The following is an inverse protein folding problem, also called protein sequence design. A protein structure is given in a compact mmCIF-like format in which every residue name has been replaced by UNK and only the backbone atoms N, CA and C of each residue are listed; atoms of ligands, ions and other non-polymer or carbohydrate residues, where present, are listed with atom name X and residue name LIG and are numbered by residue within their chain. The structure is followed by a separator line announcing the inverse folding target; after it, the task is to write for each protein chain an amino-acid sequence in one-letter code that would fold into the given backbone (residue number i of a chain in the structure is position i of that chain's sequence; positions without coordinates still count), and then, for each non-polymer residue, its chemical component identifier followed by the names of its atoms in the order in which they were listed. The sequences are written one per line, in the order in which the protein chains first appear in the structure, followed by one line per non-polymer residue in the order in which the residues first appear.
data_IF_088228892028
#
_entry.id   IF_088228892028
#
_cell.length_a   1.000
_cell.length_b   1.000
_cell.length_c   1.000
_cell.angle_alpha   90.00
_cell.angle_beta   90.00
_cell.angle_gamma   90.00
#
_symmetry.space_group_name_H-M   'P 1'
#
loop_
_entity.id
_entity.type
_entity.pdbx_description
1 polymer ?
#
# COMPACT_ATOMS: atom_id res chain seq x y z
N UNK A 1 29.91 6.93 29.19
CA UNK A 1 30.33 5.88 27.60
C UNK A 1 28.84 5.61 27.60
N UNK A 2 27.85 6.25 26.82
CA UNK A 2 26.47 6.07 26.58
C UNK A 2 26.79 5.76 25.46
N UNK A 3 26.00 3.89 25.38
CA UNK A 3 26.20 3.63 23.80
C UNK A 3 24.52 4.11 23.49
N UNK A 4 24.94 5.06 22.72
CA UNK A 4 23.77 5.38 22.25
C UNK A 4 23.61 4.11 21.21
N UNK A 5 22.27 2.74 21.55
CA UNK A 5 21.33 2.34 20.84
C UNK A 5 21.05 3.11 19.75
N UNK A 6 21.19 3.79 18.44
CA UNK A 6 20.77 4.25 17.23
C UNK A 6 19.67 2.91 16.69
N UNK A 7 18.96 2.28 17.43
CA UNK A 7 18.27 1.09 16.73
C UNK A 7 17.46 2.06 15.23
N UNK A 8 18.17 2.36 14.40
CA UNK A 8 17.85 2.49 12.75
C UNK A 8 17.66 1.21 12.31
N UNK A 9 16.43 1.34 12.50
CA UNK A 9 15.03 0.27 11.52
C UNK A 9 14.94 0.94 10.19
N UNK A 10 15.50 -0.07 9.13
CA UNK A 10 15.44 0.52 8.10
C UNK A 10 13.99 0.76 7.16
N UNK A 11 12.75 0.18 7.69
CA UNK A 11 11.81 0.37 7.33
C UNK A 11 10.97 1.04 8.53
N UNK A 12 10.21 2.16 8.00
CA UNK A 12 9.52 2.30 9.15
C UNK A 12 7.89 2.16 8.55
N UNK A 13 7.22 1.67 9.37
CA UNK A 13 5.65 1.49 9.85
C UNK A 13 4.92 2.62 9.65
N UNK A 14 5.43 3.91 10.33
CA UNK A 14 4.60 4.92 9.80
C UNK A 14 4.69 5.09 9.19
N UNK A 15 5.57 5.26 7.96
CA UNK A 15 5.25 5.50 6.64
C UNK A 15 4.36 4.82 5.75
N UNK A 16 3.83 3.62 5.99
CA UNK A 16 2.94 2.57 5.43
C UNK A 16 1.41 3.18 6.47
N UNK A 17 1.13 3.44 7.52
CA UNK A 17 0.20 3.90 8.12
C UNK A 17 0.02 5.36 7.58
N UNK A 18 0.74 6.09 7.28
CA UNK A 18 0.60 7.36 6.69
C UNK A 18 0.14 7.20 5.26
N UNK A 19 0.39 6.05 4.37
CA UNK A 19 0.34 5.82 2.88
C UNK A 19 -1.23 5.06 2.96
N UNK A 20 -1.63 4.23 4.19
CA UNK A 20 -2.90 3.78 4.50
C UNK A 20 -3.87 5.14 4.52
N UNK A 21 -3.76 5.87 5.17
CA UNK A 21 -4.27 6.85 5.41
C UNK A 21 -4.77 7.44 4.05
N UNK A 22 -3.55 8.32 3.36
CA UNK A 22 -3.26 8.87 2.18
C UNK A 22 -4.65 7.98 1.22
N UNK A 23 -4.50 6.54 0.91
CA UNK A 23 -5.16 5.66 0.31
C UNK A 23 -6.78 6.12 0.82
N UNK A 24 -7.24 5.57 1.60
CA UNK A 24 -8.35 5.76 2.53
C UNK A 24 -8.91 7.29 1.96
N UNK A 25 -7.83 8.01 2.27
CA UNK A 25 -8.49 9.56 2.17
C UNK A 25 -9.27 9.52 0.87
N UNK A 26 -8.07 9.30 0.07
CA UNK A 26 -8.42 9.55 -1.56
C UNK A 26 -9.67 8.61 -2.11
N UNK A 27 -9.11 7.31 -2.12
CA UNK A 27 -10.11 6.15 -1.92
C UNK A 27 -11.58 6.83 -2.03
N UNK A 28 -11.98 7.17 -0.90
CA UNK A 28 -13.30 8.20 -0.39
C UNK A 28 -13.64 9.06 -1.34
N UNK A 29 -12.73 9.93 -1.71
CA UNK A 29 -13.03 11.03 -2.37
C UNK A 29 -13.33 10.72 -3.93
N UNK A 30 -12.61 9.47 -4.12
CA UNK A 30 -13.04 9.01 -5.63
C UNK A 30 -14.35 8.40 -5.75
N UNK A 31 -14.82 8.14 -4.27
CA UNK A 31 -15.81 7.25 -4.13
C UNK A 31 -17.29 8.04 -4.08
N UNK A 32 -17.31 9.24 -3.57
CA UNK A 32 -17.96 10.02 -3.38
C UNK A 32 -18.18 10.72 -4.98
N UNK A 33 -17.31 11.01 -5.84
CA UNK A 33 -16.81 11.48 -7.03
C UNK A 33 -17.72 10.62 -8.03
N UNK A 34 -18.14 9.09 -7.90
CA UNK A 34 -18.25 8.45 -8.75
C UNK A 34 -19.90 8.51 -8.30
N UNK A 35 -20.22 9.20 -6.93
CA UNK A 35 -21.52 8.99 -6.47
C UNK A 35 -22.34 9.91 -7.68
N UNK A 36 -21.34 10.88 -7.28
CA UNK A 36 -22.28 12.56 -7.45
C UNK A 36 -22.54 12.02 -9.60
N UNK A 37 -21.45 11.49 -9.79
CA UNK A 37 -21.63 10.94 -11.40
C UNK A 37 -22.43 10.04 -12.12
N UNK A 38 -23.17 9.24 -10.90
CA UNK A 38 -24.48 8.56 -10.98
C UNK A 38 -24.09 7.23 -10.98
N UNK A 39 -22.90 7.25 -10.26
CA UNK A 39 -22.54 5.62 -9.74
C UNK A 39 -23.11 5.10 -8.60
N UNK A 40 -23.70 3.63 -8.74
CA UNK A 40 -24.70 3.36 -7.80
C UNK A 40 -23.67 2.14 -6.84
N UNK A 41 -22.74 2.20 -7.23
CA UNK A 41 -22.14 1.22 -6.61
C UNK A 41 -22.19 -0.08 -6.37
N UNK A 42 -23.42 -0.59 -7.17
CA UNK A 42 -23.33 -1.69 -6.53
C UNK A 42 -22.82 -2.68 -7.99
N UNK A 43 -22.59 -4.23 -7.35
CA UNK A 43 -22.22 -4.74 -8.29
C UNK A 43 -22.46 -6.27 -8.44
N UNK A 44 -22.10 -6.67 -9.41
CA UNK A 44 -23.03 -8.78 -9.71
C UNK A 44 -21.91 -9.65 -9.53
N UNK A 45 -22.61 -10.27 -8.75
CA UNK A 45 -21.82 -11.82 -9.01
C UNK A 45 -20.29 -11.88 -7.77
N UNK A 46 -20.06 -11.22 -6.67
CA UNK A 46 -19.65 -11.37 -5.55
C UNK A 46 -20.33 -11.22 -4.67
N UNK A 47 -19.61 -11.28 -3.18
CA UNK A 47 -19.30 -11.35 -1.75
C UNK A 47 -20.08 -10.92 -1.51
N UNK A 48 -19.94 -8.64 -2.36
CA UNK A 48 -20.47 -8.12 -1.79
C UNK A 48 -21.24 -7.13 -3.31
N UNK A 49 -22.47 -7.36 -2.72
CA UNK A 49 -23.44 -6.76 -3.65
C UNK A 49 -23.62 -4.91 -3.42
N UNK A 50 -23.35 -4.16 -2.91
CA UNK A 50 -22.81 -3.04 -2.35
C UNK A 50 -21.70 -2.52 -1.87
N UNK A 51 -21.13 -1.62 -2.41
CA UNK A 51 -19.88 -0.80 -1.90
C UNK A 51 -20.01 0.26 -0.97
N UNK A 52 -20.46 0.33 0.44
CA UNK A 52 -20.44 1.43 1.32
C UNK A 52 -19.43 2.01 1.22
N UNK A 53 -19.64 3.44 2.04
CA UNK A 53 -18.14 4.09 2.58
C UNK A 53 -17.67 3.19 4.12
N UNK A 54 -18.22 2.63 4.93
CA UNK A 54 -17.22 1.69 5.89
C UNK A 54 -16.68 0.23 4.79
N UNK A 55 -17.24 -0.34 4.00
CA UNK A 55 -16.44 -0.96 3.30
C UNK A 55 -14.87 -0.63 2.69
N UNK A 56 -15.37 0.75 2.12
CA UNK A 56 -13.71 0.92 1.33
C UNK A 56 -13.15 1.12 2.62
N UNK A 57 -13.41 2.04 4.02
CA UNK A 57 -12.42 2.15 4.56
C UNK A 57 -11.57 0.73 5.23
N UNK A 58 -12.68 -0.33 5.38
CA UNK A 58 -12.13 -1.38 5.87
C UNK A 58 -11.48 -2.24 5.23
N UNK A 59 -11.61 -2.42 3.68
CA UNK A 59 -10.74 -3.13 2.76
C UNK A 59 -9.89 -2.77 2.25
N UNK A 60 -9.41 -1.14 2.18
CA UNK A 60 -8.17 -0.35 2.66
C UNK A 60 -7.73 -0.81 3.46
N UNK A 61 -7.74 0.00 4.58
CA UNK A 61 -7.44 0.20 5.46
C UNK A 61 -6.59 -1.78 6.30
N UNK A 62 -7.49 -2.14 6.73
CA UNK A 62 -6.83 -3.94 6.89
C UNK A 62 -6.20 -4.72 6.17
N UNK A 63 -6.10 -4.80 5.12
CA UNK A 63 -5.43 -5.49 4.30
C UNK A 63 -3.98 -4.41 4.24
N UNK A 64 -3.78 -3.30 3.93
CA UNK A 64 -2.88 -2.75 3.72
C UNK A 64 -1.73 -2.70 5.04
N UNK A 65 -2.75 -2.19 6.31
CA UNK A 65 -2.13 -2.16 8.01
C UNK A 65 -0.99 -3.49 8.11
N UNK A 66 -1.83 -4.76 7.80
CA UNK A 66 -1.56 -5.69 8.11
C UNK A 66 -0.59 -6.48 7.10
N UNK A 67 -1.07 -6.51 5.77
CA UNK A 67 0.08 -6.75 4.70
C UNK A 67 1.16 -5.85 4.62
N UNK A 68 1.48 -4.52 5.33
CA UNK A 68 2.32 -3.52 5.73
C UNK A 68 3.16 -3.72 7.07
N UNK A 69 2.21 -4.19 7.61
CA UNK A 69 2.96 -5.19 8.98
C UNK A 69 3.56 -5.74 8.73
N UNK A 70 3.19 -7.12 7.57
CA UNK A 70 4.27 -8.63 7.71
C UNK A 70 5.20 -7.75 6.74
N UNK A 71 5.16 -7.31 5.64
CA UNK A 71 5.91 -6.96 4.84
C UNK A 71 7.45 -5.65 5.95
N UNK A 72 7.06 -5.22 6.69
CA UNK A 72 7.75 -4.69 7.69
C UNK A 72 8.40 -5.57 8.77
N UNK A 73 8.21 -6.56 9.02
CA UNK A 73 8.45 -7.83 9.88
C UNK A 73 9.77 -9.03 8.75
N UNK A 74 9.19 -9.31 7.66
CA UNK A 74 9.39 -9.87 6.48
C UNK A 74 11.06 -9.21 6.51
N UNK A 75 10.43 -7.84 6.10
CA UNK A 75 11.55 -7.06 5.20
C UNK A 75 13.03 -6.67 6.27
N UNK A 76 12.97 -6.96 7.69
CA UNK A 76 13.87 -6.63 8.73
C UNK A 76 15.08 -7.93 8.31
N UNK A 77 14.11 -9.05 8.31
CA UNK A 77 14.96 -10.12 8.17
C UNK A 77 15.52 -10.43 6.82
N UNK A 78 14.94 -10.16 5.63
CA UNK A 78 15.44 -10.42 4.58
C UNK A 78 14.69 -8.98 3.75
N UNK A 79 15.85 -8.08 3.25
CA UNK A 79 15.58 -6.76 2.79
C UNK A 79 15.02 -6.49 1.23
N UNK A 80 15.65 -7.68 0.51
CA UNK A 80 15.17 -8.40 -0.42
C UNK A 80 13.58 -8.68 -1.08
N UNK A 81 13.20 -9.24 0.25
CA UNK A 81 11.41 -8.79 -0.02
C UNK A 81 10.85 -8.14 0.04
N UNK A 82 11.17 -6.93 0.24
CA UNK A 82 10.07 -5.70 0.15
C UNK A 82 10.41 -5.17 -1.19
N UNK A 83 11.75 -5.59 -1.88
CA UNK A 83 11.23 -5.16 -3.45
C UNK A 83 10.29 -6.18 -3.81
N UNK A 84 10.34 -7.55 -3.95
CA UNK A 84 8.96 -8.40 -4.04
C UNK A 84 7.74 -7.96 -3.57
N UNK A 85 7.16 -7.99 -2.56
CA UNK A 85 6.52 -7.16 -2.19
C UNK A 85 5.56 -5.66 -2.56
N UNK A 86 6.88 -4.89 -3.27
CA UNK A 86 6.55 -3.55 -3.77
C UNK A 86 5.67 -3.99 -4.92
N UNK A 87 6.33 -4.54 -5.85
CA UNK A 87 5.83 -5.06 -7.31
C UNK A 87 4.45 -6.18 -7.53
N UNK A 88 4.81 -7.06 -6.65
CA UNK A 88 3.44 -8.33 -6.41
C UNK A 88 2.30 -7.40 -5.61
N UNK A 89 2.60 -6.83 -4.59
CA UNK A 89 0.54 -5.80 -4.04
C UNK A 89 0.57 -4.53 -5.06
N UNK A 90 1.29 -4.23 -5.96
CA UNK A 90 0.86 -3.38 -7.04
C UNK A 90 0.50 -4.14 -8.07
N UNK A 91 1.07 -5.37 -8.76
CA UNK A 91 0.64 -6.02 -10.11
C UNK A 91 -0.85 -6.63 -9.42
N UNK A 92 -1.11 -6.96 -8.14
CA UNK A 92 -2.24 -7.32 -7.90
C UNK A 92 -3.37 -6.47 -7.97
N UNK A 93 -2.96 -4.97 -7.12
CA UNK A 93 -4.31 -4.29 -7.65
C UNK A 93 -4.46 -3.96 -8.64
N UNK A 94 -3.33 -3.57 -10.27
CA UNK A 94 -3.83 -3.49 -11.41
C UNK A 94 -4.92 -4.45 -12.29
N UNK A 95 -4.54 -5.91 -11.65
CA UNK A 95 -5.12 -7.28 -12.41
C UNK A 95 -6.30 -7.19 -11.54
N UNK A 96 -6.40 -6.79 -10.59
CA UNK A 96 -7.81 -6.55 -9.92
C UNK A 96 -8.74 -5.42 -10.43
N UNK A 97 -8.23 -4.48 -11.42
CA UNK A 97 -9.05 -3.42 -11.84
C UNK A 97 -9.89 -4.14 -13.12
N UNK A 98 -9.63 -5.38 -13.72
CA UNK A 98 -10.90 -6.36 -14.56
C UNK A 98 -12.04 -6.64 -13.58
N UNK A 99 -11.97 -6.93 -12.75
CA UNK A 99 -13.21 -7.09 -11.79
C UNK A 99 -14.35 -6.17 -11.87
N UNK A 100 -14.25 -4.51 -11.33
CA UNK A 100 -14.84 -4.25 -11.44
C UNK A 100 -15.65 -3.47 -12.83
N UNK A 101 -14.50 -3.37 -13.67
CA UNK A 101 -15.04 -3.29 -14.63
C UNK A 101 -16.61 -4.36 -15.64
N UNK A 102 -16.14 -5.43 -15.13
CA UNK A 102 -16.50 -6.78 -16.00
C UNK A 102 -18.00 -6.77 -14.86
N UNK A 103 -18.51 -6.35 -13.78
CA UNK A 103 -19.05 -6.81 -12.84
C UNK A 103 -20.05 -5.40 -12.19
N UNK A 104 -19.85 -4.04 -12.51
CA UNK A 104 -20.42 -3.19 -11.98
C UNK A 104 -22.04 -2.94 -12.92
N UNK A 105 -22.77 -2.76 -12.02
CA UNK A 105 -24.41 -2.38 -12.66
C UNK A 105 -24.42 -1.45 -13.33
N UNK A 106 -23.61 -0.54 -13.13
CA UNK A 106 -23.06 0.86 -14.59
C UNK A 106 -21.93 0.96 -14.20
N UNK A 107 -21.57 1.86 -15.27
CA UNK A 107 -19.84 2.34 -16.10
C UNK A 107 -19.25 3.00 -14.98
N UNK A 108 -20.10 3.74 -14.17
CA UNK A 108 -19.61 5.07 -13.47
C UNK A 108 -19.08 4.22 -12.21
N UNK A 109 -19.50 3.00 -11.57
CA UNK A 109 -19.40 2.37 -10.68
C UNK A 109 -18.37 1.50 -10.67
N UNK A 110 -17.72 1.16 -11.75
CA UNK A 110 -17.34 0.02 -12.58
C UNK A 110 -15.72 1.00 -12.60
N UNK A 111 -15.54 2.05 -13.38
CA UNK A 111 -14.84 3.12 -13.21
C UNK A 111 -14.47 3.74 -11.86
N UNK A 112 -15.16 3.98 -10.80
CA UNK A 112 -14.70 4.42 -9.49
C UNK A 112 -13.82 3.46 -8.68
N UNK A 113 -15.09 2.26 -8.62
CA UNK A 113 -13.83 1.27 -8.08
C UNK A 113 -12.66 1.08 -8.56
N UNK A 114 -12.30 0.72 -10.10
CA UNK A 114 -11.43 0.71 -10.80
C UNK A 114 -10.40 1.90 -10.33
N UNK A 115 -10.71 3.09 -10.55
CA UNK A 115 -9.86 4.25 -9.89
C UNK A 115 -8.88 4.02 -8.18
N UNK A 116 -10.09 3.46 -7.54
CA UNK A 116 -9.71 3.17 -5.94
C UNK A 116 -9.03 2.67 -6.23
N UNK A 117 -8.97 1.00 -6.85
CA UNK A 117 -8.02 -0.16 -6.72
C UNK A 117 -6.35 0.32 -7.19
N UNK A 118 -6.28 1.39 -8.29
CA UNK A 118 -5.30 1.96 -8.73
C UNK A 118 -4.55 2.54 -7.66
N UNK A 119 -5.44 3.86 -6.72
CA UNK A 119 -4.81 4.40 -5.86
C UNK A 119 -4.54 4.21 -4.69
N UNK A 120 -5.01 2.12 -4.70
CA UNK A 120 -4.65 1.67 -3.43
C UNK A 120 -3.05 1.32 -3.75
N UNK A 121 -3.06 0.82 -4.92
CA UNK A 121 -1.59 -0.06 -5.30
C UNK A 121 -0.57 0.92 -5.69
N UNK A 122 -0.90 2.22 -6.06
CA UNK A 122 0.38 3.32 -5.88
C UNK A 122 0.90 3.72 -4.58
N UNK A 123 -0.59 3.87 -3.80
CA UNK A 123 0.30 3.87 -2.11
C UNK A 123 0.65 2.88 -1.64
N UNK A 124 0.83 1.66 -1.63
CA UNK A 124 1.77 0.53 -1.93
C UNK A 124 2.57 0.60 -2.30
N UNK A 125 2.69 0.45 -3.42
CA UNK A 125 3.82 0.64 -4.20
C UNK A 125 4.50 1.89 -3.32
N UNK A 126 4.56 3.05 -3.49
CA UNK A 126 4.98 4.39 -2.78
C UNK A 126 5.41 3.82 -1.61
N UNK A 127 4.77 3.18 -0.43
CA UNK A 127 5.07 2.71 0.79
C UNK A 127 6.45 2.14 0.62
N UNK A 128 6.38 0.95 0.29
CA UNK A 128 7.47 0.25 0.22
C UNK A 128 8.75 0.46 -0.49
N UNK A 129 9.10 1.38 -1.75
CA UNK A 129 9.50 1.64 -2.43
C UNK A 129 10.35 2.68 -1.45
N UNK A 130 9.86 3.45 -0.52
CA UNK A 130 10.26 4.22 0.33
C UNK A 130 11.35 3.60 1.22
N UNK A 131 10.66 2.82 1.88
CA UNK A 131 11.29 1.92 2.74
C UNK A 131 12.48 1.32 2.41
N UNK A 132 12.03 0.57 0.89
CA UNK A 132 13.73 -0.11 0.56
C UNK A 132 14.77 0.95 0.35
N UNK A 133 14.51 2.27 0.28
CA UNK A 133 15.64 3.35 -0.60
C UNK A 133 16.35 3.20 1.33
N UNK A 134 15.58 3.42 2.49
CA UNK A 134 16.08 3.69 3.63
C UNK A 134 16.83 2.24 4.13
N UNK A 135 16.53 1.36 3.44
CA UNK A 135 17.07 -0.01 3.67
C UNK A 135 18.59 0.07 3.31
N UNK A 136 18.57 0.26 2.11
CA UNK A 136 19.79 0.52 1.22
C UNK A 136 20.85 1.20 1.75
N UNK A 137 20.51 2.44 2.02
CA UNK A 137 20.97 3.92 2.40
C UNK A 137 21.80 3.25 3.63
N UNK A 138 21.12 2.62 4.78
CA UNK A 138 21.49 2.23 6.18
C UNK A 138 22.78 1.48 5.61
N UNK A 139 22.44 0.24 5.30
CA UNK A 139 23.68 -0.67 4.94
C UNK A 139 24.68 -0.13 4.24
N UNK A 140 24.55 0.77 3.17
CA UNK A 140 25.49 1.30 2.71
C UNK A 140 26.61 2.63 3.80
N UNK A 141 26.34 2.55 4.78
CA UNK A 141 26.75 3.61 6.12
C UNK A 141 27.47 2.91 6.86
N UNK A 142 26.60 1.34 7.10
CA UNK A 142 27.83 0.67 7.93
C UNK A 142 29.09 -0.30 7.35
N UNK A 143 29.11 -0.53 5.35
CA UNK A 143 30.13 -0.62 5.06
C UNK A 143 30.99 0.15 5.05
N UNK A 144 30.86 1.74 4.77
CA UNK A 144 31.53 2.67 4.76
C UNK A 144 32.53 2.65 6.20
N UNK A 145 31.48 2.46 7.49
CA UNK A 145 31.92 2.77 8.70
C UNK A 145 32.86 1.48 8.80
N UNK A 146 32.60 0.49 8.09
CA UNK A 146 33.72 -0.99 8.17
C UNK A 146 35.07 -0.91 7.77
N UNK A 147 35.19 -0.14 6.61
CA UNK A 147 35.91 0.28 5.40
C UNK A 147 37.24 1.07 6.65
N UNK A 148 36.40 2.36 6.86
CA UNK A 148 37.54 3.44 7.73
C UNK A 148 38.13 2.69 9.38
N UNK A 149 37.57 1.89 9.63
CA UNK A 149 38.05 0.99 10.92
C UNK A 149 39.25 0.02 10.49
N UNK A 150 39.22 -0.38 9.32
CA UNK A 150 40.23 -1.22 8.84
C UNK A 150 41.70 -0.79 8.25
N UNK A 151 41.05 0.80 7.94
CA UNK A 151 42.36 1.66 6.86
C UNK A 151 42.71 2.33 8.75
#
# INVERSE_FOLDING_TARGET
MSAEMKYKMPFNYVQVVIAAFSAVVTSVFVFFISGVAGGSMRFTGGIFQNVDFFGIVRFIALPFLILGFLTFLIGRARPGFCKFAQWAGAAVMVVSVINPILFAADLASGIGLSLILLVVGASWYMAVDNSNKLARKSKLERLQAKQLRVA
#
